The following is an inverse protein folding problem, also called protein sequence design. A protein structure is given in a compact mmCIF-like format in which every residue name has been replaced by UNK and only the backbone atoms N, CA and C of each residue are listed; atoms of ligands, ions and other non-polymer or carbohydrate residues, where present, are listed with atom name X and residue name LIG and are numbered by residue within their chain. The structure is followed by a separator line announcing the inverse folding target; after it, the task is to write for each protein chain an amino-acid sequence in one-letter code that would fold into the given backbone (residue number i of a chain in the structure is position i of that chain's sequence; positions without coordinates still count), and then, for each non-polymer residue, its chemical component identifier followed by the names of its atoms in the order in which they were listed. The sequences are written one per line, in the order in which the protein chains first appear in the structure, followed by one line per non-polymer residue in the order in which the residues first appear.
data_IF_332500834202
#
_entry.id   IF_332500834202
#
_cell.length_a   1.000
_cell.length_b   1.000
_cell.length_c   1.000
_cell.angle_alpha   90.00
_cell.angle_beta   90.00
_cell.angle_gamma   90.00
#
_symmetry.space_group_name_H-M   'P 1'
#
loop_
_entity.id
_entity.type
_entity.pdbx_description
1 polymer ?
#
# COMPACT_ATOMS: atom_id res chain seq x y z
N UNK A 1 -0.43 39.30 -3.39
CA UNK A 1 -0.08 37.81 -4.34
C UNK A 1 -0.19 36.85 -3.43
N UNK A 2 -1.28 36.13 -4.29
CA UNK A 2 -1.50 34.60 -3.70
C UNK A 2 -0.35 34.06 -2.86
N UNK A 3 -0.61 33.48 -2.38
CA UNK A 3 0.37 32.07 -1.53
C UNK A 3 -0.40 30.75 -1.61
N UNK A 4 0.51 29.95 -2.56
CA UNK A 4 0.13 28.68 -2.66
C UNK A 4 1.37 27.72 -1.88
N UNK A 5 0.56 26.81 -1.00
CA UNK A 5 1.32 25.71 -0.34
C UNK A 5 0.99 24.37 -0.81
N UNK A 6 2.15 23.49 -1.66
CA UNK A 6 1.52 22.39 -2.05
C UNK A 6 1.79 21.67 -1.19
N UNK A 7 1.22 19.97 -0.57
CA UNK A 7 1.64 19.45 0.14
C UNK A 7 1.70 18.08 -0.38
N UNK A 8 2.67 17.47 -0.73
CA UNK A 8 2.70 16.37 -1.33
C UNK A 8 2.97 14.86 -0.31
N UNK A 9 1.92 14.04 -0.33
CA UNK A 9 2.11 12.88 0.91
C UNK A 9 1.05 12.50 1.02
N UNK A 10 0.95 11.69 1.95
CA UNK A 10 -0.24 10.59 2.89
C UNK A 10 -0.91 12.26 3.66
N UNK A 11 -2.40 11.58 3.48
CA UNK A 11 -3.49 12.46 4.23
C UNK A 11 -2.98 12.83 5.45
N UNK A 12 -2.63 12.06 6.06
CA UNK A 12 -1.59 12.33 7.73
C UNK A 12 -0.72 13.46 7.71
N UNK A 13 -0.06 13.55 6.82
CA UNK A 13 1.36 14.68 6.43
C UNK A 13 0.39 15.80 6.37
N UNK A 14 -0.77 15.79 5.10
CA UNK A 14 -1.46 16.99 4.84
C UNK A 14 -2.09 17.80 6.32
N UNK A 15 -2.16 16.88 6.97
CA UNK A 15 -3.13 17.38 8.01
C UNK A 15 -2.16 18.27 9.07
N UNK A 16 -1.00 17.43 9.45
CA UNK A 16 -0.08 18.05 10.23
C UNK A 16 0.11 19.20 9.71
N UNK A 17 0.87 19.90 7.86
CA UNK A 17 0.52 20.87 7.19
C UNK A 17 -0.95 22.00 7.62
N UNK A 18 -2.01 21.23 7.78
CA UNK A 18 -3.20 21.93 7.95
C UNK A 18 -3.06 22.85 9.81
N UNK A 19 -2.55 21.89 10.42
CA UNK A 19 -2.84 21.90 11.97
C UNK A 19 -1.81 23.32 12.17
N UNK A 20 -0.37 23.21 11.63
CA UNK A 20 0.37 24.52 11.45
C UNK A 20 -0.08 25.73 11.32
N UNK A 21 -1.20 25.47 9.67
CA UNK A 21 -1.63 26.32 8.86
C UNK A 21 -2.37 27.03 10.02
N UNK A 22 -3.51 26.07 10.67
CA UNK A 22 -4.70 26.84 11.93
C UNK A 22 -4.07 27.70 12.94
N UNK A 23 -3.02 27.05 13.71
CA UNK A 23 -1.99 27.67 14.65
C UNK A 23 -1.55 29.46 14.24
N UNK A 24 -1.66 30.00 13.03
CA UNK A 24 -0.91 31.35 11.97
C UNK A 24 -2.61 31.70 12.25
N UNK A 25 -3.73 31.25 12.62
CA UNK A 25 -4.58 32.23 11.69
C UNK A 25 -5.78 32.44 12.76
N UNK A 26 -5.96 33.53 13.67
CA UNK A 26 -6.60 33.99 14.23
C UNK A 26 -7.76 33.26 14.94
N UNK A 27 -8.32 32.48 15.80
CA UNK A 27 -9.66 32.33 15.91
C UNK A 27 -10.75 32.97 15.47
N UNK A 28 -10.64 34.40 15.45
CA UNK A 28 -12.08 35.00 14.74
C UNK A 28 -12.36 34.99 13.67
N UNK A 29 -12.02 34.09 12.82
CA UNK A 29 -12.40 33.51 11.55
C UNK A 29 -13.04 32.28 11.24
N UNK A 30 -14.59 32.40 11.65
CA UNK A 30 -15.61 31.45 11.85
C UNK A 30 -15.17 29.87 11.06
N UNK A 31 -16.25 29.17 11.06
CA UNK A 31 -15.71 27.44 10.07
C UNK A 31 -15.45 27.68 8.76
N UNK A 32 -14.06 28.16 8.58
CA UNK A 32 -13.82 27.85 6.95
C UNK A 32 -14.38 26.70 6.12
N UNK A 33 -15.58 27.19 5.04
CA UNK A 33 -15.89 26.00 4.44
C UNK A 33 -14.90 25.29 3.57
N UNK A 34 -15.47 24.31 3.14
CA UNK A 34 -14.67 22.65 2.31
C UNK A 34 -14.71 23.47 0.86
N UNK A 35 -13.53 22.84 -0.17
CA UNK A 35 -13.46 23.21 -1.08
C UNK A 35 -14.46 22.72 -1.58
N UNK A 36 -15.47 21.95 -1.39
CA UNK A 36 -16.42 21.94 -2.65
C UNK A 36 -17.69 22.46 -2.06
N UNK A 37 -17.84 22.73 -0.74
CA UNK A 37 -18.63 24.04 -0.35
C UNK A 37 -18.84 25.61 -0.95
N UNK A 38 -17.63 25.70 -1.37
CA UNK A 38 -17.30 27.35 -2.08
C UNK A 38 -17.60 26.97 -3.23
N UNK A 39 -17.24 25.59 -3.98
CA UNK A 39 -17.45 25.54 -5.21
C UNK A 39 -19.42 25.37 -5.48
N UNK A 40 -19.71 24.61 -4.68
CA UNK A 40 -21.43 25.03 -4.37
C UNK A 40 -21.92 26.32 -4.46
N UNK A 41 -21.65 26.98 -3.53
CA UNK A 41 -21.74 28.71 -3.25
C UNK A 41 -21.49 29.17 -4.49
N UNK A 42 -20.42 29.37 -5.16
CA UNK A 42 -19.80 30.15 -6.40
C UNK A 42 -20.93 29.99 -7.34
N UNK A 43 -21.57 28.16 -7.95
CA UNK A 43 -22.04 28.18 -8.92
C UNK A 43 -23.43 28.73 -8.37
N UNK A 44 -24.03 28.40 -7.50
CA UNK A 44 -25.25 29.13 -6.84
C UNK A 44 -25.47 30.76 -7.48
N UNK A 45 -24.56 31.43 -6.88
CA UNK A 45 -24.54 32.80 -7.18
C UNK A 45 -24.53 33.05 -8.76
N UNK A 46 -23.45 32.57 -9.24
CA UNK A 46 -23.66 32.68 -10.78
C UNK A 46 -24.72 32.35 -11.49
N UNK A 47 -25.78 31.56 -11.01
CA UNK A 47 -27.20 30.84 -11.52
C UNK A 47 -27.90 32.51 -11.10
N UNK A 48 -27.85 32.97 -9.99
CA UNK A 48 -29.03 33.77 -9.32
C UNK A 48 -28.24 36.06 -10.00
N UNK A 49 -27.65 35.83 -11.27
CA UNK A 49 -26.70 37.08 -11.66
C UNK A 49 -26.35 37.94 -10.31
N UNK A 50 -25.67 37.26 -9.50
CA UNK A 50 -25.29 38.18 -7.93
C UNK A 50 -24.11 38.37 -8.07
N UNK A 51 -23.74 39.80 -8.32
CA UNK A 51 -22.39 40.12 -8.77
C UNK A 51 -21.05 40.12 -7.68
N UNK A 52 -21.78 39.72 -5.96
CA UNK A 52 -20.99 40.01 -5.12
C UNK A 52 -20.49 38.52 -5.06
N UNK A 53 -19.53 37.76 -5.38
CA UNK A 53 -18.98 36.29 -5.36
C UNK A 53 -18.34 36.87 -4.18
N UNK A 54 -18.53 35.54 -3.21
CA UNK A 54 -17.87 35.06 -1.96
C UNK A 54 -16.66 34.44 -2.21
N UNK A 55 -15.71 35.24 -1.81
CA UNK A 55 -14.19 35.00 -1.67
C UNK A 55 -13.48 34.65 -0.14
N UNK A 56 -12.90 33.30 -0.40
CA UNK A 56 -12.47 33.29 0.98
C UNK A 56 -10.52 33.74 0.83
N UNK A 57 -10.35 34.38 2.21
CA UNK A 57 -9.05 34.58 2.60
C UNK A 57 -7.96 33.25 2.65
N UNK A 58 -8.65 32.05 3.06
CA UNK A 58 -8.00 30.69 3.35
C UNK A 58 -8.74 29.98 2.60
N UNK A 59 -8.10 28.68 1.83
CA UNK A 59 -8.81 28.00 1.02
C UNK A 59 -7.62 26.64 1.60
N UNK A 60 -8.32 25.37 1.71
CA UNK A 60 -7.90 24.02 1.57
C UNK A 60 -8.53 23.05 0.81
N UNK A 61 -7.78 22.32 0.21
CA UNK A 61 -7.86 21.62 -0.78
C UNK A 61 -7.57 20.11 -0.50
N UNK A 62 -8.22 19.30 -0.11
CA UNK A 62 -7.97 17.78 -0.21
C UNK A 62 -7.89 17.08 -1.45
N UNK A 63 -6.84 15.96 -1.42
CA UNK A 63 -7.10 15.03 -2.83
C UNK A 63 -8.10 14.47 -3.12
N UNK A 64 -8.67 13.81 -2.01
CA UNK A 64 -10.70 13.23 -2.01
C UNK A 64 -11.45 14.48 -2.76
N UNK A 65 -11.12 15.71 -2.53
CA UNK A 65 -11.63 17.00 -2.99
C UNK A 65 -12.43 16.61 -4.51
N UNK A 66 -10.82 16.23 -5.61
CA UNK A 66 -10.64 16.18 -6.56
C UNK A 66 -11.72 14.98 -7.21
N UNK A 67 -12.28 14.20 -6.72
CA UNK A 67 -13.51 13.24 -6.82
C UNK A 67 -14.89 13.41 -6.74
N UNK A 68 -14.44 15.28 -6.31
CA UNK A 68 -16.38 15.60 -6.40
C UNK A 68 -16.24 16.62 -7.70
N UNK A 69 -15.33 16.56 -8.28
CA UNK A 69 -15.88 17.70 -9.18
C UNK A 69 -15.64 17.05 -10.56
N UNK A 70 -16.29 17.36 -11.20
CA UNK A 70 -16.53 16.64 -12.43
C UNK A 70 -15.29 16.99 -13.62
N UNK A 71 -15.38 15.76 -14.86
CA UNK A 71 -14.16 15.40 -15.33
C UNK A 71 -13.81 16.82 -16.14
N UNK A 72 -15.02 17.65 -16.99
CA UNK A 72 -14.62 18.25 -17.59
C UNK A 72 -14.52 20.09 -17.12
N UNK A 73 -14.51 19.84 -15.79
CA UNK A 73 -14.00 21.11 -14.84
C UNK A 73 -12.59 20.92 -14.45
N UNK A 74 -12.27 19.94 -14.36
CA UNK A 74 -10.61 19.60 -13.80
C UNK A 74 -9.56 20.46 -14.46
N UNK A 75 -9.50 20.88 -15.76
CA UNK A 75 -8.75 21.62 -17.05
C UNK A 75 -8.99 23.04 -15.97
N UNK A 76 -9.84 23.44 -15.29
CA UNK A 76 -10.31 25.06 -14.99
C UNK A 76 -9.95 24.83 -13.49
N UNK A 77 -9.41 24.23 -13.00
CA UNK A 77 -9.24 23.84 -11.35
C UNK A 77 -8.53 25.26 -11.07
N UNK A 78 -7.28 25.79 -11.78
CA UNK A 78 -6.19 26.67 -11.13
C UNK A 78 -7.64 28.06 -11.62
N UNK A 79 -8.08 28.20 -12.58
CA UNK A 79 -8.82 29.65 -12.60
C UNK A 79 -10.23 29.31 -11.61
N UNK A 80 -10.65 28.27 -11.24
CA UNK A 80 -11.56 28.21 -10.57
C UNK A 80 -11.13 28.68 -9.06
N UNK A 81 -10.07 28.41 -8.18
CA UNK A 81 -9.19 28.48 -7.35
C UNK A 81 -8.71 30.37 -7.26
N UNK A 82 -8.90 30.82 -8.02
CA UNK A 82 -8.52 32.27 -8.33
C UNK A 82 -10.00 33.16 -8.11
N UNK A 83 -10.81 32.64 -8.79
CA UNK A 83 -12.53 32.82 -8.55
C UNK A 83 -13.08 32.90 -7.28
N UNK A 84 -12.36 31.91 -6.54
CA UNK A 84 -13.35 31.72 -5.27
C UNK A 84 -12.23 32.14 -4.04
N UNK A 85 -11.12 32.62 -4.41
CA UNK A 85 -10.30 33.17 -3.18
C UNK A 85 -9.69 34.89 -3.31
N UNK A 86 -9.39 35.25 -2.33
CA UNK A 86 -8.80 36.57 -2.24
C UNK A 86 -7.65 36.78 -2.94
N UNK A 87 -7.30 38.15 -3.40
CA UNK A 87 -5.66 37.71 -4.22
C UNK A 87 -4.17 38.27 -3.14
N UNK A 88 -4.69 38.07 -2.01
CA UNK A 88 -3.81 38.12 -0.72
C UNK A 88 -4.19 36.52 -0.14
N UNK A 89 -5.10 35.38 -0.77
CA UNK A 89 -5.43 34.33 0.04
C UNK A 89 -4.18 32.96 0.38
N UNK A 90 -4.23 32.42 1.26
CA UNK A 90 -3.25 31.39 1.60
C UNK A 90 -3.99 29.90 1.17
N UNK A 91 -3.59 29.46 0.24
CA UNK A 91 -3.76 28.29 -0.29
C UNK A 91 -3.29 27.21 -0.31
N UNK A 92 -3.96 25.98 0.82
CA UNK A 92 -2.84 24.78 0.66
C UNK A 92 -3.94 23.67 -0.50
N UNK A 93 -2.77 23.24 -0.67
CA UNK A 93 -3.13 22.21 -1.68
C UNK A 93 -2.72 20.83 -1.37
N UNK A 94 -3.44 19.68 -1.29
CA UNK A 94 -2.66 18.15 -1.03
C UNK A 94 -3.14 17.58 -2.27
N UNK A 95 -1.61 17.07 -3.10
CA UNK A 95 -1.74 16.17 -4.02
C UNK A 95 -2.59 16.97 -5.54
N UNK A 96 -1.80 17.64 -5.81
CA UNK A 96 -2.62 18.30 -6.87
C UNK A 96 -2.55 17.26 -8.04
N UNK A 97 -3.43 17.44 -8.88
CA UNK A 97 -3.39 16.93 -10.21
C UNK A 97 -2.57 17.45 -11.18
N UNK A 98 -2.37 16.88 -12.44
CA UNK A 98 -0.48 17.53 -12.93
C UNK A 98 -1.41 18.82 -13.94
N UNK A 99 -2.48 18.55 -14.19
CA UNK A 99 -2.93 19.95 -15.05
C UNK A 99 -3.10 21.31 -13.65
N UNK A 100 -3.31 21.06 -12.28
CA UNK A 100 -3.30 21.97 -11.54
C UNK A 100 -1.66 22.44 -11.64
N UNK A 101 -0.99 21.36 -11.08
CA UNK A 101 0.48 21.38 -10.78
C UNK A 101 1.27 22.51 -12.02
N UNK A 102 0.71 22.07 -12.91
CA UNK A 102 1.47 23.15 -14.13
C UNK A 102 0.98 24.17 -14.66
N UNK A 103 -0.29 24.12 -13.84
CA UNK A 103 -0.95 25.62 -14.09
C UNK A 103 0.09 26.64 -12.94
N UNK A 104 0.43 26.19 -11.62
CA UNK A 104 0.89 26.66 -10.43
C UNK A 104 2.19 26.99 -10.72
N UNK A 105 2.68 25.88 -11.19
CA UNK A 105 4.11 26.07 -12.12
C UNK A 105 4.29 27.40 -13.20
N UNK A 106 3.36 27.03 -14.06
CA UNK A 106 3.92 28.52 -14.68
C UNK A 106 3.45 30.08 -14.43
N UNK A 107 2.49 30.03 -12.93
CA UNK A 107 2.20 31.03 -12.92
C UNK A 107 3.27 31.72 -11.64
N UNK A 108 3.78 30.75 -11.31
CA UNK A 108 5.14 30.85 -10.36
C UNK A 108 6.47 31.00 -11.42
N UNK A 109 6.65 30.86 -12.61
CA UNK A 109 7.37 31.16 -13.67
C UNK A 109 7.39 32.72 -14.12
N UNK A 110 6.48 33.46 -13.96
CA UNK A 110 5.98 34.07 -14.14
C UNK A 110 5.78 35.47 -13.40
N UNK A 111 5.65 35.03 -11.85
CA UNK A 111 5.83 35.51 -10.30
C UNK A 111 4.62 37.03 -10.19
N UNK A 112 3.30 35.92 -10.84
CA UNK A 112 2.13 35.87 -10.27
C UNK A 112 1.69 35.58 -8.96
N UNK A 113 2.50 34.49 -8.26
CA UNK A 113 2.70 33.57 -7.06
C UNK A 113 3.03 32.99 -6.27
N UNK A 114 2.88 33.35 -5.05
CA UNK A 114 4.31 32.66 -4.41
C UNK A 114 3.62 31.08 -3.94
N UNK A 115 5.35 30.19 -4.41
CA UNK A 115 4.49 28.88 -4.39
C UNK A 115 5.79 28.22 -3.93
N UNK A 116 5.18 27.47 -2.90
CA UNK A 116 5.86 26.59 -1.56
C UNK A 116 5.72 25.05 -1.96
N UNK A 117 6.21 24.63 -1.77
CA UNK A 117 6.07 23.23 -1.90
C UNK A 117 6.88 22.25 -1.29
N UNK A 118 5.92 21.13 -0.12
CA UNK A 118 6.42 20.27 0.95
C UNK A 118 6.20 19.05 0.47
N UNK A 119 7.53 17.88 0.58
CA UNK A 119 6.80 16.61 0.04
C UNK A 119 7.45 15.53 1.44
N UNK A 120 6.94 15.00 1.97
CA UNK A 120 6.75 13.62 2.66
C UNK A 120 7.83 13.19 2.54
N UNK A 121 8.80 12.67 3.76
CA UNK A 121 9.87 12.04 3.05
C UNK A 121 9.76 10.39 3.83
N UNK A 122 10.11 9.62 3.25
CA UNK A 122 9.61 8.32 3.48
C UNK A 122 11.35 7.52 4.42
N UNK A 123 11.16 7.45 5.58
CA UNK A 123 12.60 6.75 5.81
C UNK A 123 12.61 4.68 5.82
N UNK A 124 13.74 4.41 5.93
CA UNK A 124 13.50 2.66 6.05
C UNK A 124 14.84 2.90 7.32
N UNK A 125 14.46 1.91 8.20
CA UNK A 125 15.29 1.88 9.78
C UNK A 125 16.61 1.50 8.91
N UNK A 126 17.84 2.85 9.64
CA UNK A 126 19.20 2.23 8.75
C UNK A 126 20.43 1.32 9.93
N UNK A 127 19.79 1.56 10.85
CA UNK A 127 21.05 1.44 12.13
C UNK A 127 21.42 -0.32 11.80
N UNK A 128 22.47 -0.91 11.82
CA UNK A 128 23.09 -1.98 11.78
C UNK A 128 22.44 -3.55 12.68
N UNK A 129 22.24 -2.46 14.20
CA UNK A 129 21.91 -3.37 15.18
C UNK A 129 20.32 -3.58 15.21
N UNK A 130 19.88 -3.04 15.26
CA UNK A 130 18.44 -3.19 14.62
C UNK A 130 18.08 -4.11 13.78
N UNK A 131 18.60 -3.34 12.50
CA UNK A 131 18.57 -4.45 11.13
C UNK A 131 18.69 -5.84 11.49
N UNK A 132 20.06 -6.49 12.35
CA UNK A 132 20.40 -7.55 12.89
C UNK A 132 19.22 -8.29 13.71
N UNK A 133 18.26 -7.28 14.65
CA UNK A 133 17.38 -7.99 15.31
C UNK A 133 15.84 -7.98 14.71
N UNK A 134 15.45 -7.16 14.12
CA UNK A 134 14.59 -7.20 12.95
C UNK A 134 14.76 -8.66 12.29
N UNK A 135 16.03 -8.97 11.61
CA UNK A 135 16.24 -10.08 10.45
C UNK A 135 15.78 -11.35 11.49
N UNK A 136 15.97 -11.33 12.93
CA UNK A 136 16.22 -12.59 13.81
C UNK A 136 14.36 -12.71 14.19
N UNK A 137 13.88 -11.84 13.91
CA UNK A 137 12.14 -11.50 14.77
C UNK A 137 11.68 -12.32 13.23
N UNK A 138 12.30 -11.47 12.27
CA UNK A 138 10.97 -12.17 10.79
C UNK A 138 11.81 -13.92 10.41
N UNK A 139 13.07 -14.30 10.69
CA UNK A 139 13.45 -15.37 10.86
C UNK A 139 12.69 -16.60 11.94
N UNK A 140 12.27 -15.97 13.32
CA UNK A 140 11.18 -16.32 14.39
C UNK A 140 9.55 -16.93 13.73
N UNK A 141 9.38 -15.48 13.01
CA UNK A 141 7.95 -15.86 12.10
C UNK A 141 7.72 -16.47 11.17
N UNK A 142 8.83 -16.37 10.07
CA UNK A 142 8.54 -17.37 8.93
C UNK A 142 9.64 -18.90 9.28
N UNK A 143 8.56 -19.74 9.18
CA UNK A 143 9.45 -20.73 9.95
C UNK A 143 9.83 -21.72 8.65
N UNK A 144 10.67 -22.24 7.94
CA UNK A 144 11.58 -23.36 7.27
C UNK A 144 11.53 -22.28 5.77
N UNK A 145 11.74 -21.28 5.52
CA UNK A 145 12.37 -20.21 4.50
C UNK A 145 13.65 -19.65 4.66
N UNK A 146 14.81 -20.08 5.24
CA UNK A 146 15.87 -19.87 5.58
C UNK A 146 16.62 -19.22 4.33
N UNK A 147 16.65 -20.00 3.20
CA UNK A 147 16.93 -19.09 2.47
C UNK A 147 16.27 -18.07 1.55
N UNK A 148 15.20 -17.68 1.78
CA UNK A 148 14.33 -16.75 1.27
C UNK A 148 14.69 -15.42 2.16
N UNK A 149 14.84 -15.74 3.26
CA UNK A 149 15.07 -14.62 4.24
C UNK A 149 16.09 -14.52 4.03
N UNK A 150 17.40 -15.09 3.99
CA UNK A 150 18.66 -14.68 4.32
C UNK A 150 19.01 -13.30 2.01
N UNK A 151 18.19 -14.20 1.28
CA UNK A 151 18.13 -13.10 0.04
C UNK A 151 17.36 -11.90 0.45
N UNK A 152 16.42 -11.99 1.16
CA UNK A 152 15.76 -10.88 1.07
C UNK A 152 16.23 -9.76 2.22
N UNK A 153 16.68 -10.24 3.05
CA UNK A 153 17.60 -10.01 4.12
C UNK A 153 19.18 -9.15 3.47
N UNK A 154 19.69 -9.63 2.39
CA UNK A 154 20.79 -8.70 1.41
C UNK A 154 20.24 -7.64 0.82
N UNK A 155 19.18 -8.28 0.41
CA UNK A 155 18.36 -6.76 -0.70
C UNK A 155 18.03 -5.64 0.33
N UNK A 156 17.91 -5.44 1.50
CA UNK A 156 17.05 -4.79 2.27
C UNK A 156 18.64 -4.13 2.87
N UNK A 157 19.31 -4.69 3.16
CA UNK A 157 20.59 -4.25 2.93
C UNK A 157 21.22 -3.37 2.67
N UNK A 158 21.47 -3.81 1.04
CA UNK A 158 22.11 -3.13 -0.09
C UNK A 158 21.12 -2.00 -0.16
N UNK A 159 19.92 -1.66 -0.08
CA UNK A 159 18.64 -0.77 -0.05
C UNK A 159 18.91 0.19 0.97
N UNK A 160 19.19 -0.26 1.80
CA UNK A 160 19.96 0.29 3.05
C UNK A 160 21.11 1.24 3.46
N UNK A 161 22.43 0.40 2.34
CA UNK A 161 23.61 0.84 2.46
C UNK A 161 23.53 1.47 0.89
N UNK A 162 22.86 1.90 -0.20
CA UNK A 162 22.61 2.47 -1.02
C UNK A 162 21.75 3.03 -1.17
N UNK A 163 21.91 4.28 -1.37
CA UNK A 163 20.62 5.66 -1.92
C UNK A 163 20.14 5.45 -3.85
N UNK A 164 19.80 4.19 -3.80
CA UNK A 164 19.41 3.89 -5.10
C UNK A 164 18.14 4.42 -5.21
N UNK A 165 18.16 5.53 -6.18
CA UNK A 165 16.79 6.20 -6.56
C UNK A 165 15.81 5.37 -7.32
N UNK A 166 16.46 4.61 -8.52
CA UNK A 166 15.50 3.96 -8.75
C UNK A 166 14.79 2.89 -8.09
N UNK A 167 13.26 2.80 -8.11
CA UNK A 167 12.69 1.29 -7.70
C UNK A 167 13.42 0.24 -7.54
N UNK A 168 13.50 -0.56 -6.45
CA UNK A 168 13.89 -2.05 -6.08
C UNK A 168 12.38 -3.04 -6.32
N UNK A 169 12.62 -3.74 -7.13
CA UNK A 169 11.62 -4.85 -7.67
C UNK A 169 12.18 -6.10 -7.18
N UNK A 170 11.12 -6.33 -6.17
CA UNK A 170 11.60 -8.17 -5.43
C UNK A 170 10.54 -8.91 -5.99
N UNK A 171 10.56 -10.15 -6.31
CA UNK A 171 9.61 -11.36 -7.23
C UNK A 171 9.64 -12.53 -5.60
N UNK A 172 8.49 -12.51 -5.14
CA UNK A 172 8.46 -13.53 -3.84
C UNK A 172 7.82 -14.45 -4.65
N UNK A 173 8.54 -16.13 -5.07
CA UNK A 173 7.87 -17.11 -6.09
C UNK A 173 7.92 -18.30 -5.71
N UNK A 174 6.31 -19.34 -6.01
CA UNK A 174 6.59 -20.78 -5.36
C UNK A 174 4.88 -21.08 -5.00
N UNK A 175 4.56 -22.17 -4.87
CA UNK A 175 4.05 -22.99 -3.79
C UNK A 175 2.98 -21.97 -3.33
N UNK A 176 1.33 -22.13 -3.12
CA UNK A 176 0.38 -20.88 -2.37
C UNK A 176 0.63 -21.48 -0.99
N UNK A 177 0.64 -20.35 0.29
CA UNK A 177 0.69 -20.70 1.45
C UNK A 177 1.76 -20.96 2.04
N UNK A 178 3.01 -20.72 1.29
CA UNK A 178 4.29 -21.28 1.71
C UNK A 178 5.15 -19.80 2.69
N UNK A 179 4.25 -18.66 3.04
CA UNK A 179 4.58 -17.72 4.03
C UNK A 179 5.14 -16.65 2.79
N UNK A 180 4.76 -15.91 1.94
CA UNK A 180 4.86 -15.05 0.90
C UNK A 180 4.64 -13.79 1.27
N UNK A 181 3.01 -13.85 1.13
CA UNK A 181 2.45 -12.82 1.74
C UNK A 181 2.84 -12.38 3.67
N UNK A 182 3.07 -12.89 4.44
CA UNK A 182 3.35 -12.91 5.66
C UNK A 182 4.59 -12.55 6.02
N UNK A 183 5.77 -12.59 4.82
CA UNK A 183 7.31 -12.12 5.08
C UNK A 183 7.33 -10.91 4.74
N UNK A 184 6.35 -10.24 3.32
CA UNK A 184 5.71 -9.01 3.14
C UNK A 184 5.81 -8.47 4.62
N UNK A 185 4.61 -8.67 4.99
CA UNK A 185 4.03 -8.06 6.57
C UNK A 185 4.91 -7.88 7.90
N UNK A 186 5.61 -9.44 7.95
CA UNK A 186 6.78 -9.03 8.53
C UNK A 186 7.94 -8.00 8.50
N UNK A 187 8.29 -7.71 7.25
CA UNK A 187 9.34 -6.58 6.38
C UNK A 187 8.37 -5.53 6.89
N UNK A 188 7.24 -5.15 6.60
CA UNK A 188 6.45 -3.98 6.94
C UNK A 188 6.35 -3.78 8.74
N UNK A 189 6.19 -4.36 9.35
CA UNK A 189 6.10 -4.19 10.64
C UNK A 189 7.60 -4.08 11.12
N UNK A 190 8.80 -5.06 10.57
CA UNK A 190 10.15 -4.56 11.42
C UNK A 190 11.02 -2.96 11.12
N UNK A 191 10.86 -3.02 9.68
CA UNK A 191 11.50 -1.72 8.65
C UNK A 191 10.76 -0.42 8.40
N UNK A 192 9.05 -0.63 8.22
CA UNK A 192 8.34 0.49 7.94
C UNK A 192 7.32 0.65 9.09
N UNK A 193 7.25 0.40 9.96
CA UNK A 193 6.10 0.44 11.11
C UNK A 193 5.19 0.20 10.88
N UNK A 194 4.77 -1.17 10.40
CA UNK A 194 3.91 -1.66 9.77
C UNK A 194 3.05 -0.96 8.83
N UNK A 195 3.84 0.19 8.08
CA UNK A 195 3.30 0.81 7.06
C UNK A 195 4.10 0.27 5.45
N UNK A 196 2.65 -0.37 4.60
CA UNK A 196 3.15 -0.71 3.27
C UNK A 196 1.88 0.08 2.71
N UNK A 197 1.96 0.02 1.19
CA UNK A 197 0.59 0.53 0.08
C UNK A 197 0.44 -1.16 -0.02
N UNK A 198 -0.57 -1.95 0.10
CA UNK A 198 -0.47 -3.39 -0.80
C UNK A 198 -1.65 -3.27 -1.41
N UNK A 199 -1.91 -3.90 -2.51
CA UNK A 199 -3.13 -4.41 -3.76
C UNK A 199 -2.85 -5.63 -4.26
N UNK A 200 -3.61 -6.14 -3.81
CA UNK A 200 -4.53 -7.63 -4.32
C UNK A 200 -4.36 -7.73 -5.77
N UNK A 201 -3.35 -7.82 -6.12
CA UNK A 201 -3.67 -7.53 -8.28
C UNK A 201 -4.63 -8.60 -8.54
N UNK A 202 -4.96 -9.82 -8.02
CA UNK A 202 -6.56 -10.48 -8.06
C UNK A 202 -7.60 -10.32 -8.59
N UNK A 203 -7.82 -8.99 -7.94
CA UNK A 203 -9.08 -8.37 -7.47
C UNK A 203 -9.39 -7.20 -9.12
N UNK A 204 -8.76 -7.38 -9.42
CA UNK A 204 -8.18 -6.65 -10.97
C UNK A 204 -8.28 -7.50 -12.36
N UNK A 205 -9.93 -8.25 -12.41
CA UNK A 205 -10.10 -9.19 -13.26
C UNK A 205 -11.00 -8.87 -14.93
N UNK A 206 -10.96 -7.81 -15.10
CA UNK A 206 -11.56 -7.21 -16.38
C UNK A 206 -11.13 -5.82 -16.74
N UNK A 207 -11.55 -5.33 -17.65
CA UNK A 207 -11.19 -4.18 -17.97
C UNK A 207 -11.64 -2.93 -17.65
N UNK A 208 -12.59 -3.37 -16.57
CA UNK A 208 -13.29 -1.67 -15.93
C UNK A 208 -12.36 -1.10 -15.06
N UNK A 209 -11.20 -1.77 -14.77
CA UNK A 209 -9.96 -1.30 -13.58
C UNK A 209 -9.26 -0.86 -14.65
N UNK A 210 -9.34 -0.15 -15.71
CA UNK A 210 -8.44 0.48 -16.81
C UNK A 210 -8.11 1.55 -15.91
N UNK A 211 -9.21 2.68 -15.57
CA UNK A 211 -9.14 3.53 -14.93
C UNK A 211 -8.21 3.73 -14.24
N UNK A 212 -8.08 2.46 -13.21
CA UNK A 212 -7.07 2.69 -11.79
C UNK A 212 -5.87 2.42 -11.84
N UNK A 213 -5.47 1.79 -13.18
CA UNK A 213 -3.79 1.53 -13.50
C UNK A 213 -3.60 2.64 -14.36
N UNK A 214 -4.52 3.42 -15.30
CA UNK A 214 -3.91 4.48 -16.34
C UNK A 214 -5.01 6.25 -15.71
N UNK A 215 -5.23 6.36 -14.84
CA UNK A 215 -5.82 7.47 -13.97
C UNK A 215 -6.89 8.22 -15.08
N UNK A 216 -7.28 7.98 -15.90
CA UNK A 216 -7.59 8.17 -17.60
C UNK A 216 -9.36 9.15 -17.18
N UNK A 217 -9.80 9.12 -15.84
CA UNK A 217 -10.82 9.84 -15.37
C UNK A 217 -10.29 10.23 -13.44
N UNK A 218 -10.33 11.60 -13.56
CA UNK A 218 -9.46 12.21 -12.44
C UNK A 218 -10.55 12.34 -11.37
N UNK A 219 -11.93 12.09 -12.04
CA UNK A 219 -12.54 12.18 -10.70
C UNK A 219 -12.87 10.59 -9.98
N UNK A 220 -12.01 9.72 -10.42
CA UNK A 220 -11.99 8.20 -9.38
C UNK A 220 -10.34 8.12 -9.41
N UNK A 221 -10.23 7.25 -8.04
CA UNK A 221 -8.87 6.64 -7.68
C UNK A 221 -8.33 5.92 -8.37
N UNK A 222 -7.26 6.57 -8.65
CA UNK A 222 -6.10 5.73 -9.83
C UNK A 222 -4.99 5.60 -8.72
N UNK A 223 -3.98 4.15 -9.38
CA UNK A 223 -2.81 3.55 -8.67
C UNK A 223 -1.75 5.03 -8.28
N UNK A 224 -1.70 5.90 -9.56
CA UNK A 224 -0.92 7.44 -9.09
C UNK A 224 -1.54 7.92 -7.66
N UNK A 225 -3.15 8.09 -7.12
CA UNK A 225 -3.67 8.87 -6.05
C UNK A 225 -3.39 7.43 -5.03
N UNK A 226 -3.25 6.62 -5.35
CA UNK A 226 -2.75 5.73 -4.26
C UNK A 226 -1.34 5.61 -3.70
N UNK A 227 -0.79 5.93 -4.78
CA UNK A 227 1.16 5.92 -4.61
C UNK A 227 1.41 7.19 -4.41
N UNK A 228 0.87 8.81 -3.92
CA UNK A 228 0.39 9.67 -3.63
C UNK A 228 0.23 9.44 -2.06
N UNK A 229 -1.35 8.96 -2.10
CA UNK A 229 -0.98 8.72 -0.52
C UNK A 229 -0.25 7.50 0.70
N UNK A 230 0.28 7.01 -0.41
CA UNK A 230 1.36 6.04 0.92
C UNK A 230 2.21 6.84 1.75
N UNK A 231 2.43 5.61 2.85
CA UNK A 231 2.79 6.10 4.18
C UNK A 231 4.00 5.42 4.15
N UNK A 232 4.71 4.86 3.46
CA UNK A 232 5.96 4.07 3.50
C UNK A 232 6.90 4.04 1.86
N UNK A 233 7.51 3.93 1.91
CA UNK A 233 8.66 3.39 0.34
C UNK A 233 8.71 1.96 0.29
N UNK A 234 7.44 0.94 0.77
CA UNK A 234 7.31 -0.15 0.47
C UNK A 234 6.12 0.14 0.33
N UNK A 235 5.46 -0.95 -0.86
CA UNK A 235 4.74 -1.57 -2.24
C UNK A 235 4.74 -2.30 -1.77
N UNK A 236 3.41 -3.53 -1.68
CA UNK A 236 3.11 -4.34 -2.01
C UNK A 236 2.17 -4.68 -3.27
N UNK A 237 2.80 -5.79 -3.86
CA UNK A 237 1.51 -6.44 -4.86
C UNK A 237 1.47 -7.85 -5.02
N UNK A 238 0.56 -8.39 -4.55
CA UNK A 238 0.31 -9.58 -4.02
C UNK A 238 -0.70 -10.30 -5.43
N UNK A 239 -0.18 -11.32 -5.80
CA UNK A 239 -0.65 -12.77 -7.01
C UNK A 239 -0.46 -12.03 -7.94
N UNK A 240 0.47 -11.57 -8.58
CA UNK A 240 0.88 -10.69 -10.43
C UNK A 240 0.32 -12.13 -11.16
N UNK A 241 0.38 -12.85 -10.65
CA UNK A 241 -0.06 -14.12 -11.75
C UNK A 241 -1.72 -13.94 -11.98
N UNK A 242 -2.43 -13.52 -11.17
CA UNK A 242 -3.50 -13.34 -11.24
C UNK A 242 -4.13 -12.26 -11.83
N UNK A 243 -2.76 -11.63 -12.19
CA UNK A 243 -3.16 -9.93 -12.69
C UNK A 243 -3.35 -10.02 -14.65
N UNK A 244 -4.32 -9.52 -15.09
CA UNK A 244 -4.43 -9.57 -16.61
C UNK A 244 -3.63 -8.84 -17.29
N UNK A 245 -2.92 -9.26 -18.22
CA UNK A 245 -1.72 -9.63 -19.19
C UNK A 245 -1.87 -7.40 -19.70
N UNK A 246 -3.40 -7.06 -19.84
CA UNK A 246 -3.22 -5.74 -20.51
C UNK A 246 -2.95 -4.64 -19.64
N UNK A 247 -2.96 -4.93 -18.21
CA UNK A 247 -2.74 -4.11 -17.13
C UNK A 247 -0.80 -4.15 -17.19
N UNK A 248 -0.27 -4.84 -17.54
CA UNK A 248 1.47 -4.81 -17.27
C UNK A 248 1.83 -4.02 -17.95
N UNK A 249 1.28 -2.99 -19.06
CA UNK A 249 2.12 -1.51 -19.39
C UNK A 249 1.89 -0.56 -18.02
N UNK A 250 1.33 -0.59 -17.39
CA UNK A 250 1.29 0.09 -16.22
C UNK A 250 1.88 0.32 -15.18
N UNK A 251 2.90 -1.23 -15.37
CA UNK A 251 3.89 -2.05 -14.58
C UNK A 251 5.38 -1.23 -14.98
N UNK A 252 5.52 -1.42 -16.33
CA UNK A 252 6.62 -0.26 -17.07
C UNK A 252 7.23 0.76 -16.58
N UNK A 253 6.05 1.62 -16.18
CA UNK A 253 6.62 2.89 -15.57
C UNK A 253 7.36 2.87 -14.25
N UNK A 254 6.34 2.06 -13.65
CA UNK A 254 6.49 1.70 -11.84
C UNK A 254 7.55 1.19 -11.50
N UNK A 255 7.97 -0.10 -12.48
CA UNK A 255 9.44 -1.05 -12.09
C UNK A 255 10.76 -0.15 -12.50
N UNK A 256 10.91 0.58 -13.19
CA UNK A 256 12.01 0.91 -14.49
C UNK A 256 11.96 2.85 -14.20
N UNK A 257 10.81 3.57 -13.73
CA UNK A 257 11.66 5.02 -13.74
C UNK A 257 11.32 5.45 -12.14
N UNK A 258 11.59 6.31 -11.77
CA UNK A 258 11.93 7.46 -10.00
C UNK A 258 10.76 7.99 -10.37
N UNK A 259 9.83 8.36 -11.20
CA UNK A 259 8.33 8.74 -11.57
C UNK A 259 7.24 7.62 -12.28
N UNK A 260 6.41 7.36 -11.10
CA UNK A 260 5.15 7.19 -11.98
C UNK A 260 4.05 7.92 -12.31
N UNK A 261 3.80 7.66 -13.80
CA UNK A 261 2.88 8.60 -14.44
C UNK A 261 1.37 8.16 -14.99
N UNK A 262 0.20 8.56 -14.45
CA UNK A 262 -1.04 8.17 -14.74
C UNK A 262 -1.44 9.34 -15.83
N UNK A 263 -2.45 9.13 -16.39
CA UNK A 263 -3.58 10.56 -16.91
C UNK A 263 -3.64 11.48 -16.05
N UNK A 264 -3.74 11.34 -14.85
CA UNK A 264 -4.02 12.41 -14.06
C UNK A 264 -3.10 13.03 -12.87
N UNK A 265 -1.96 11.91 -12.58
CA UNK A 265 -1.01 12.38 -11.49
C UNK A 265 0.59 12.36 -12.08
N UNK A 266 1.49 12.77 -11.53
CA UNK A 266 3.27 12.32 -11.67
C UNK A 266 3.46 12.53 -10.02
N UNK A 267 3.87 11.10 -9.82
CA UNK A 267 4.29 10.95 -8.69
C UNK A 267 5.97 10.35 -8.13
N UNK A 268 6.88 10.72 -7.69
CA UNK A 268 7.97 10.85 -7.24
C UNK A 268 8.00 9.07 -6.25
N UNK A 269 8.62 8.08 -7.27
CA UNK A 269 8.38 6.68 -6.30
C UNK A 269 10.61 6.43 -6.20
N UNK A 270 11.13 7.47 -6.11
CA UNK A 270 12.52 7.27 -6.45
C UNK A 270 12.53 6.42 -4.28
N UNK A 271 13.33 5.66 -4.42
CA UNK A 271 14.05 4.67 -3.63
C UNK A 271 12.76 3.39 -3.10
N UNK A 272 11.29 3.61 -3.49
CA UNK A 272 10.95 2.60 -3.26
C UNK A 272 11.43 1.26 -3.23
N UNK A 273 10.36 0.40 -2.35
CA UNK A 273 11.03 -1.35 -2.71
C UNK A 273 9.59 -1.76 -2.92
N UNK A 274 9.08 -2.43 -4.28
CA UNK A 274 8.55 -2.97 -4.87
C UNK A 274 8.36 -4.53 -4.95
N UNK A 275 7.48 -4.82 -3.42
CA UNK A 275 7.31 -6.44 -3.54
C UNK A 275 6.82 -7.27 -4.11
N UNK A 276 6.63 -8.12 -5.22
CA UNK A 276 5.62 -8.68 -5.91
C UNK A 276 5.53 -10.82 -5.13
N UNK A 277 4.43 -10.90 -5.21
CA UNK A 277 4.31 -12.14 -4.94
C UNK A 277 3.70 -12.95 -6.22
N UNK A 278 3.69 -14.54 -6.53
CA UNK A 278 3.19 -15.11 -7.40
C UNK A 278 3.14 -16.52 -7.54
N UNK A 279 2.31 -17.72 -7.67
CA UNK A 279 2.36 -19.03 -7.85
C UNK A 279 3.30 -19.55 -8.83
N UNK A 280 3.91 -19.38 -9.49
CA UNK A 280 4.44 -19.57 -10.49
C UNK A 280 5.91 -20.42 -9.36
N UNK A 281 6.24 -21.31 -10.45
CA UNK A 281 6.96 -22.53 -9.83
C UNK A 281 8.57 -22.68 -10.12
N UNK A 282 8.39 -21.70 -11.43
CA UNK A 282 10.30 -21.47 -11.97
C UNK A 282 10.32 -19.84 -12.40
N UNK A 283 11.61 -19.29 -12.76
CA UNK A 283 11.65 -18.93 -13.34
C UNK A 283 11.10 -18.54 -14.90
N UNK A 284 11.43 -20.47 -15.35
CA UNK A 284 11.11 -20.40 -16.95
C UNK A 284 9.25 -20.37 -17.57
N UNK A 285 8.45 -20.59 -16.53
CA UNK A 285 7.01 -20.02 -16.23
C UNK A 285 6.63 -18.84 -16.26
N UNK A 286 7.62 -18.44 -15.30
CA UNK A 286 7.29 -16.53 -15.32
C UNK A 286 7.60 -15.83 -16.35
N UNK A 287 8.90 -16.29 -17.04
CA UNK A 287 9.57 -15.77 -18.03
C UNK A 287 8.01 -15.99 -19.43
N UNK A 288 7.43 -16.99 -19.31
CA UNK A 288 6.24 -17.58 -20.36
C UNK A 288 4.94 -16.70 -20.78
N UNK A 289 4.90 -16.33 -18.75
CA UNK A 289 3.09 -15.69 -18.88
C UNK A 289 3.34 -14.06 -18.53
N UNK A 290 4.48 -13.89 -17.61
CA UNK A 290 4.66 -12.26 -17.78
C UNK A 290 5.56 -11.52 -19.11
N UNK A 291 5.95 -12.47 -19.96
CA UNK A 291 6.76 -12.12 -20.91
C UNK A 291 8.11 -11.49 -20.39
N UNK A 292 8.98 -11.51 -21.01
CA UNK A 292 10.60 -10.66 -21.14
C UNK A 292 10.07 -9.49 -20.50
N UNK A 293 9.51 -8.44 -21.15
CA UNK A 293 9.86 -6.96 -20.81
C UNK A 293 9.32 -7.00 -19.06
N UNK A 294 8.63 -7.49 -18.62
CA UNK A 294 8.42 -7.19 -17.32
C UNK A 294 9.61 -8.13 -16.50
N UNK A 295 9.88 -9.50 -16.53
CA UNK A 295 10.84 -10.53 -16.39
C UNK A 295 12.07 -9.60 -15.99
N UNK A 296 12.41 -9.00 -17.11
CA UNK A 296 14.11 -8.29 -16.81
C UNK A 296 13.84 -7.64 -16.43
N UNK A 297 12.79 -6.96 -15.54
CA UNK A 297 12.67 -5.59 -15.07
C UNK A 297 12.86 -5.84 -13.13
N UNK A 298 12.81 -6.93 -12.80
CA UNK A 298 12.28 -7.98 -11.63
C UNK A 298 14.01 -7.74 -11.31
N UNK A 299 14.51 -7.19 -10.54
CA UNK A 299 16.25 -7.19 -9.74
C UNK A 299 16.39 -8.38 -8.97
N UNK A 300 15.20 -8.83 -8.51
CA UNK A 300 15.47 -10.15 -7.78
C UNK A 300 14.37 -10.70 -7.71
N UNK A 301 14.83 -11.94 -7.97
CA UNK A 301 14.02 -13.78 -7.44
C UNK A 301 14.16 -14.25 -6.53
N UNK A 302 13.11 -14.51 -5.60
CA UNK A 302 13.52 -14.98 -4.38
C UNK A 302 12.24 -16.40 -4.43
N UNK A 303 13.10 -17.78 -4.32
CA UNK A 303 11.71 -18.52 -4.28
C UNK A 303 11.63 -19.50 -3.21
N UNK A 304 10.75 -19.71 -2.78
CA UNK A 304 9.99 -20.21 -1.81
C UNK A 304 9.74 -21.67 -2.07
N UNK A 305 10.39 -22.45 -1.04
CA UNK A 305 10.94 -23.99 -1.04
C UNK A 305 9.66 -24.60 -0.25
N UNK A 306 9.22 -25.46 -0.91
CA UNK A 306 8.03 -26.71 0.05
C UNK A 306 8.70 -27.14 0.98
N UNK A 307 7.83 -27.48 1.85
CA UNK A 307 7.74 -27.41 3.63
C UNK A 307 8.32 -28.40 3.90
N UNK A 308 9.89 -28.45 4.21
CA UNK A 308 10.46 -30.32 4.68
C UNK A 308 9.65 -30.52 5.61
N UNK A 309 9.60 -32.49 6.12
CA UNK A 309 8.79 -33.20 7.13
C UNK A 309 9.27 -31.97 8.34
N UNK A 310 10.32 -31.70 8.85
CA UNK A 310 10.44 -31.26 9.83
C UNK A 310 9.87 -29.91 10.00
N UNK A 311 10.07 -28.73 8.87
CA UNK A 311 9.34 -27.44 8.88
C UNK A 311 7.88 -27.73 9.25
N UNK A 312 7.07 -28.92 8.61
CA UNK A 312 5.85 -29.28 8.91
C UNK A 312 5.50 -29.26 9.76
N UNK A 313 6.30 -30.35 10.69
CA UNK A 313 6.72 -30.37 12.35
C UNK A 313 6.56 -29.30 12.73
N UNK A 314 7.26 -28.34 12.81
CA UNK A 314 7.53 -26.83 13.60
C UNK A 314 6.69 -26.14 13.67
N UNK A 315 5.79 -25.86 12.24
CA UNK A 315 4.74 -25.03 11.72
C UNK A 315 3.45 -25.71 12.38
N UNK A 316 3.39 -26.96 12.59
CA UNK A 316 2.29 -28.05 13.24
C UNK A 316 1.74 -27.76 14.94
N UNK A 317 3.05 -27.35 15.42
CA UNK A 317 3.40 -27.64 16.68
C UNK A 317 3.21 -25.86 17.17
N UNK A 318 3.54 -25.22 16.77
CA UNK A 318 3.24 -23.59 16.35
C UNK A 318 1.78 -23.08 16.38
N UNK A 319 1.04 -23.80 15.79
CA UNK A 319 -0.86 -23.66 15.51
C UNK A 319 -1.17 -24.43 16.50
N UNK A 320 -0.62 -25.70 16.80
CA UNK A 320 -1.38 -26.15 18.05
C UNK A 320 -0.91 -25.19 19.60
N UNK A 321 0.28 -24.43 19.52
CA UNK A 321 0.14 -24.02 20.40
C UNK A 321 -0.61 -22.64 20.90
N UNK A 322 -0.71 -21.81 19.47
CA UNK A 322 -1.09 -20.74 19.32
C UNK A 322 -2.88 -20.61 19.33
N UNK A 323 -3.23 -22.21 20.03
CA UNK A 323 -5.14 -22.49 20.09
C UNK A 323 -4.68 -22.54 21.34
N UNK A 324 -3.81 -22.65 22.16
CA UNK A 324 -4.12 -23.41 23.64
C UNK A 324 -5.30 -23.05 24.36
N UNK A 325 -5.35 -21.62 24.07
CA UNK A 325 -6.90 -20.78 24.90
C UNK A 325 -8.17 -21.42 24.38
N UNK A 326 -8.01 -21.99 22.92
CA UNK A 326 -9.07 -22.66 22.44
C UNK A 326 -9.61 -24.09 23.18
N UNK A 327 -8.50 -24.44 23.54
CA UNK A 327 -8.40 -26.50 24.03
C UNK A 327 -7.99 -26.73 25.76
N UNK A 328 -7.44 -25.43 26.12
CA UNK A 328 -7.16 -25.47 27.58
C UNK A 328 -6.40 -26.63 27.74
N UNK A 329 -6.70 -27.04 29.08
CA UNK A 329 -5.99 -28.00 29.81
C UNK A 329 -6.79 -29.20 29.85
N UNK A 330 -7.73 -29.35 29.05
CA UNK A 330 -8.21 -30.48 28.62
C UNK A 330 -7.96 -31.32 28.05
N UNK A 331 -7.17 -31.00 26.65
CA UNK A 331 -6.82 -31.83 25.76
C UNK A 331 -5.07 -31.24 25.88
N UNK A 332 -3.94 -32.52 25.78
CA UNK A 332 -2.78 -31.92 25.81
C UNK A 332 -2.55 -31.87 24.27
N UNK A 333 -1.22 -31.02 23.89
CA UNK A 333 -0.59 -30.86 22.93
C UNK A 333 -0.25 -32.06 21.96
N UNK A 334 0.45 -32.66 22.94
CA UNK A 334 0.69 -34.01 21.87
C UNK A 334 -0.33 -35.20 21.92
N UNK A 335 -1.35 -35.66 22.29
CA UNK A 335 -2.52 -35.78 21.30
C UNK A 335 -3.04 -35.25 20.36
N UNK A 336 -3.24 -33.76 20.40
CA UNK A 336 -3.73 -33.17 18.94
C UNK A 336 -2.50 -33.45 18.21
N UNK A 337 -1.10 -33.45 18.28
CA UNK A 337 -0.08 -33.75 17.22
C UNK A 337 0.18 -35.11 16.82
N UNK A 338 -0.42 -36.17 17.64
CA UNK A 338 -0.51 -37.66 17.03
C UNK A 338 -1.98 -37.96 16.51
N UNK A 339 -2.79 -37.26 16.75
CA UNK A 339 -3.92 -37.05 15.25
C UNK A 339 -3.47 -36.50 14.28
N UNK A 340 -3.67 -35.62 14.07
CA UNK A 340 -3.25 -34.53 13.19
C UNK A 340 -1.66 -35.13 12.46
N UNK A 341 -0.99 -35.78 12.90
CA UNK A 341 0.37 -36.00 12.21
C UNK A 341 -0.25 -37.48 11.42
N UNK A 342 -1.21 -37.67 11.48
CA UNK A 342 -1.67 -39.28 10.68
C UNK A 342 -2.50 -38.54 9.73
N UNK A 343 -2.77 -37.70 9.65
CA UNK A 343 -3.71 -36.73 8.61
C UNK A 343 -2.48 -35.85 7.53
N UNK A 344 -1.83 -35.68 8.34
CA UNK A 344 -0.56 -34.63 7.33
C UNK A 344 0.40 -35.69 6.47
N UNK A 345 -0.17 -35.28 5.12
CA UNK A 345 0.63 -35.80 3.64
C UNK A 345 2.23 -35.38 3.99
N UNK A 346 3.18 -35.93 3.44
CA UNK A 346 4.46 -35.29 3.30
C UNK A 346 4.58 -34.66 2.03
N UNK A 347 3.67 -34.47 1.39
CA UNK A 347 3.37 -34.14 0.38
C UNK A 347 2.50 -33.01 -0.34
N UNK A 348 3.15 -31.71 -0.86
CA UNK A 348 1.93 -30.30 -0.81
C UNK A 348 1.24 -29.92 0.40
N UNK A 349 1.68 -30.35 1.44
CA UNK A 349 1.00 -29.63 2.30
C UNK A 349 1.79 -28.39 2.67
N UNK A 350 0.98 -27.20 2.94
CA UNK A 350 1.38 -25.89 3.67
C UNK A 350 0.24 -25.51 4.43
N UNK A 351 1.06 -24.36 5.12
CA UNK A 351 0.86 -23.30 6.43
C UNK A 351 -1.07 -23.44 6.61
N UNK A 352 -1.36 -23.51 5.44
CA UNK A 352 -3.37 -23.31 5.81
C UNK A 352 -3.64 -24.20 5.67
N UNK A 353 -3.30 -25.55 4.58
CA UNK A 353 -3.56 -26.79 5.31
C UNK A 353 -3.79 -27.14 6.52
N UNK A 354 -2.70 -27.51 7.30
CA UNK A 354 -2.06 -27.85 8.86
C UNK A 354 -2.71 -26.63 9.29
N UNK A 355 -2.98 -25.57 9.50
CA UNK A 355 -3.81 -24.50 10.52
C UNK A 355 -5.08 -25.45 10.53
N UNK A 356 -5.53 -25.54 8.86
CA UNK A 356 -7.21 -26.50 9.19
C UNK A 356 -7.31 -27.66 9.60
N UNK A 357 -6.58 -28.59 9.50
CA UNK A 357 -6.22 -30.20 9.90
C UNK A 357 -6.32 -29.47 11.10
N UNK A 358 -5.32 -28.98 12.19
CA UNK A 358 -5.44 -29.12 13.34
C UNK A 358 -6.65 -28.38 14.19
N UNK A 359 -6.99 -27.41 13.52
CA UNK A 359 -8.34 -26.89 13.73
C UNK A 359 -9.17 -27.96 13.54
N UNK A 360 -9.90 -28.64 13.00
CA UNK A 360 -10.75 -30.09 12.84
C UNK A 360 -10.04 -31.25 13.68
N UNK A 361 -8.83 -31.14 14.20
CA UNK A 361 -8.81 -31.94 15.06
C UNK A 361 -9.02 -31.48 16.80
N UNK A 362 -9.03 -30.49 16.68
CA UNK A 362 -9.28 -29.78 18.12
C UNK A 362 -11.18 -29.60 18.36
N UNK A 363 -11.86 -28.96 17.07
CA UNK A 363 -12.84 -29.30 17.49
C UNK A 363 -13.53 -30.69 17.54
N UNK A 364 -12.82 -31.83 16.77
CA UNK A 364 -13.30 -32.88 16.99
C UNK A 364 -13.29 -33.44 18.39
N UNK A 365 -11.94 -33.27 18.64
CA UNK A 365 -11.61 -33.90 20.27
C UNK A 365 -12.45 -32.72 21.57
N UNK A 366 -13.19 -31.53 21.33
CA UNK A 366 -13.70 -30.96 22.32
C UNK A 366 -15.56 -31.44 22.10
N UNK A 367 -15.67 -31.99 20.96
CA UNK A 367 -16.96 -32.37 20.59
C UNK A 367 -17.39 -34.31 21.27
N UNK A 368 -15.89 -34.64 21.38
CA UNK A 368 -16.29 -36.21 22.07
C UNK A 368 -16.10 -36.23 23.56
N UNK A 369 -15.51 -34.75 23.87
CA UNK A 369 -15.69 -34.87 25.95
C UNK A 369 -16.89 -34.51 26.08
N UNK A 370 -17.70 -33.47 24.95
CA UNK A 370 -19.24 -33.36 25.37
C UNK A 370 -20.10 -34.96 25.66
N UNK A 371 -19.87 -35.21 24.30
CA UNK A 371 -20.63 -36.34 24.08
C UNK A 371 -19.97 -37.50 25.22
N UNK A 372 -19.36 -38.14 25.76
CA UNK A 372 -18.93 -38.58 26.90
C UNK A 372 -19.37 -38.33 28.05
N UNK A 373 -19.65 -36.52 28.39
CA UNK A 373 -20.22 -35.75 29.36
C UNK A 373 -21.50 -36.19 29.72
N UNK A 374 -21.97 -36.85 28.16
CA UNK A 374 -23.59 -36.65 28.33
C UNK A 374 -24.25 -37.85 28.57
N UNK A 375 -23.16 -39.12 28.00
CA UNK A 375 -23.01 -40.28 27.96
C UNK A 375 -22.93 -41.43 29.49
N UNK A 376 -22.72 -40.28 30.46
CA UNK A 376 -22.05 -40.76 31.86
C UNK A 376 -23.36 -39.77 32.43
N UNK A 377 -24.66 -39.50 32.38
CA UNK A 377 -25.77 -38.92 33.18
C UNK A 377 -26.65 -39.79 32.26
#
# INVERSE_FOLDING_TARGET
MRIYKIVIGSSSYFDKALDEAYSIIDEKNGKIPSFLELIRIFDAQKQSDNTDTVKTPLLFIRNNDYNGIVNAAHDRLGPLIEDITHDKALILIHNPPRVLYEYLQDKKARNLITLEEDREEYSIQKEPEKFKENILRISDAIVGQDRAIIEISKSLWYLISVQRKKPYVIMLYGNSSLGKTELVREIAKHFFEGKVLEKHLSMFKNNNYSDYFFGEEPNRRSLGFDLLERTSNLIFLDELDKCPEFFYSAFYTLFDNVEFKDATYDVDISGTIIILTSNYLSEDEMKQHLGMPIFYRIDKMIKFEDFSPQTIYEITMKEIEARKEEYGDMISPERIYEIVSKEISTKNENARTIKFKVQQVIENLLFKEVENSLADK
#
